data_IF_522101408626
#
_entry.id   IF_522101408626
#
_cell.length_a   1.000
_cell.length_b   1.000
_cell.length_c   1.000
_cell.angle_alpha   90.00
_cell.angle_beta   90.00
_cell.angle_gamma   90.00
#
_symmetry.space_group_name_H-M   'P 1'
#
loop_
_entity.id
_entity.type
_entity.pdbx_description
1 polymer ?
#
# COMPACT_ATOMS: atom_id res chain seq x y z
N UNK A 1 -8.61 -19.28 7.46
CA UNK A 1 -9.03 -20.90 7.38
C UNK A 1 -7.60 -21.09 6.77
N UNK A 2 -6.96 -21.98 7.57
CA UNK A 2 -5.65 -22.80 6.66
C UNK A 2 -5.72 -23.98 6.23
N UNK A 3 -6.91 -24.22 4.80
CA UNK A 3 -6.86 -25.49 4.81
C UNK A 3 -6.88 -25.26 2.79
N UNK A 4 -6.01 -24.94 1.82
CA UNK A 4 -6.04 -25.29 0.60
C UNK A 4 -4.49 -25.92 0.15
N UNK A 5 -4.65 -27.30 0.39
CA UNK A 5 -3.75 -27.92 -0.25
C UNK A 5 -2.55 -28.42 0.22
N UNK A 6 -2.15 -28.56 1.72
CA UNK A 6 -0.93 -28.86 2.28
C UNK A 6 -1.12 -30.20 2.33
N UNK A 7 -1.46 -31.17 0.72
CA UNK A 7 -0.62 -32.86 1.25
C UNK A 7 0.65 -32.99 1.40
N UNK A 8 0.74 -34.00 2.12
CA UNK A 8 2.33 -34.41 2.31
C UNK A 8 3.07 -34.45 0.92
N UNK A 9 3.86 -33.88 0.73
CA UNK A 9 4.80 -33.92 -0.36
C UNK A 9 6.05 -35.10 0.02
N UNK A 10 6.28 -36.07 -0.72
CA UNK A 10 6.74 -37.07 -0.25
C UNK A 10 8.42 -36.96 -0.46
N UNK A 11 9.14 -37.01 0.38
CA UNK A 11 10.61 -36.56 0.32
C UNK A 11 10.40 -35.12 0.93
N UNK A 12 9.62 -34.34 1.64
CA UNK A 12 9.48 -33.07 2.74
C UNK A 12 8.28 -33.23 3.98
N UNK A 13 9.13 -32.89 4.86
CA UNK A 13 8.27 -32.58 5.83
C UNK A 13 7.15 -31.46 5.74
N UNK A 14 5.86 -31.34 6.58
CA UNK A 14 4.95 -30.28 6.49
C UNK A 14 6.14 -28.99 6.81
N UNK A 15 6.65 -28.81 7.66
CA UNK A 15 7.40 -27.82 8.15
C UNK A 15 8.30 -27.65 7.43
N UNK A 16 9.00 -28.19 6.08
CA UNK A 16 9.94 -27.50 4.86
C UNK A 16 9.08 -27.27 3.87
N UNK A 17 7.92 -27.91 3.97
CA UNK A 17 7.10 -27.24 2.58
C UNK A 17 6.40 -26.32 3.37
N UNK A 18 6.29 -25.88 4.67
CA UNK A 18 5.70 -24.79 5.22
C UNK A 18 6.59 -23.76 4.70
N UNK A 19 8.15 -24.06 4.99
CA UNK A 19 9.65 -22.88 5.05
C UNK A 19 9.83 -22.67 3.03
N UNK A 20 9.62 -23.45 2.41
CA UNK A 20 9.15 -23.22 1.04
C UNK A 20 8.26 -22.26 0.58
N UNK A 21 7.14 -22.44 1.43
CA UNK A 21 5.81 -21.63 0.63
C UNK A 21 5.75 -20.39 1.34
N UNK A 22 6.18 -20.41 2.40
CA UNK A 22 6.34 -18.97 2.85
C UNK A 22 7.49 -18.27 2.79
N UNK A 23 8.67 -18.66 2.05
CA UNK A 23 9.74 -18.12 1.62
C UNK A 23 8.95 -17.40 0.23
N UNK A 24 8.80 -18.62 -0.75
CA UNK A 24 8.07 -17.73 -1.93
C UNK A 24 7.17 -16.88 -1.56
N UNK A 25 6.25 -16.49 -0.93
CA UNK A 25 5.37 -15.15 -0.49
C UNK A 25 6.24 -14.55 0.04
N UNK A 26 7.62 -14.62 0.51
CA UNK A 26 8.68 -13.41 0.67
C UNK A 26 9.35 -13.11 -0.32
N UNK A 27 9.31 -13.35 -1.87
CA UNK A 27 9.45 -12.79 -3.16
C UNK A 27 8.80 -11.83 -3.35
N UNK A 28 9.17 -10.60 -3.96
CA UNK A 28 9.00 -9.78 -4.62
C UNK A 28 7.97 -9.67 -6.11
N UNK A 29 6.69 -9.60 -5.56
CA UNK A 29 5.78 -9.62 -6.88
C UNK A 29 4.91 -10.76 -6.94
N UNK A 30 5.42 -11.74 -5.99
CA UNK A 30 4.62 -13.28 -5.96
C UNK A 30 3.63 -13.00 -4.84
N UNK A 31 2.24 -12.96 -5.40
CA UNK A 31 0.96 -13.02 -4.90
C UNK A 31 0.16 -14.39 -3.88
N UNK A 32 1.01 -15.28 -4.70
CA UNK A 32 0.53 -16.81 -4.19
C UNK A 32 1.17 -17.67 -4.96
N UNK A 33 1.15 -18.80 -3.92
CA UNK A 33 2.47 -19.87 -4.19
C UNK A 33 1.39 -21.13 -4.15
N UNK A 34 1.96 -22.29 -5.09
CA UNK A 34 1.68 -23.56 -4.47
C UNK A 34 2.84 -24.76 -4.84
N UNK A 35 3.18 -25.59 -4.50
CA UNK A 35 4.34 -26.36 -3.99
C UNK A 35 3.71 -27.71 -4.68
N UNK A 36 4.25 -28.61 -6.18
CA UNK A 36 3.45 -29.54 -6.64
C UNK A 36 4.77 -30.73 -6.63
N UNK A 37 4.53 -31.92 -7.39
CA UNK A 37 5.30 -32.73 -7.98
C UNK A 37 5.03 -32.68 -9.23
N UNK A 38 5.66 -32.58 -10.06
CA UNK A 38 5.57 -32.84 -11.30
C UNK A 38 5.05 -34.38 -11.53
N UNK A 39 5.00 -34.48 -12.91
CA UNK A 39 4.83 -36.26 -12.87
C UNK A 39 6.20 -36.67 -13.46
N UNK A 40 7.24 -36.46 -13.06
CA UNK A 40 8.24 -36.71 -12.98
C UNK A 40 9.50 -37.55 -11.67
N UNK A 41 8.35 -36.86 -10.77
CA UNK A 41 8.91 -36.76 -9.24
C UNK A 41 9.02 -35.37 -8.74
N UNK A 42 9.69 -34.21 -9.70
CA UNK A 42 10.82 -33.41 -9.04
C UNK A 42 9.30 -32.37 -8.44
N UNK A 43 10.33 -31.81 -7.31
CA UNK A 43 9.59 -30.44 -6.83
C UNK A 43 9.27 -29.61 -7.70
N UNK A 44 8.36 -28.90 -7.84
CA UNK A 44 7.91 -27.30 -8.46
C UNK A 44 7.08 -26.37 -7.49
N UNK A 45 8.02 -25.58 -7.78
CA UNK A 45 6.99 -24.16 -7.59
C UNK A 45 5.87 -23.59 -8.61
N UNK A 46 4.99 -23.63 -8.52
CA UNK A 46 4.04 -22.34 -9.30
C UNK A 46 3.33 -20.74 -8.40
N UNK A 47 3.89 -20.16 -8.90
CA UNK A 47 4.09 -18.75 -8.74
C UNK A 47 3.02 -18.30 -9.37
N UNK A 48 2.05 -17.43 -8.72
CA UNK A 48 1.29 -16.42 -9.27
C UNK A 48 1.30 -14.97 -8.33
N UNK A 49 2.11 -14.14 -10.04
CA UNK A 49 2.20 -12.57 -9.13
C UNK A 49 0.88 -11.86 -9.30
N UNK A 50 1.32 -10.73 -8.69
CA UNK A 50 -0.11 -9.77 -8.58
C UNK A 50 -0.30 -9.59 -9.65
N UNK A 51 -1.48 -8.87 -10.29
CA UNK A 51 -2.25 -8.35 -11.48
C UNK A 51 -1.15 -7.39 -12.09
N UNK A 52 -1.81 -7.87 -13.62
CA UNK A 52 -0.90 -6.83 -14.48
C UNK A 52 -1.64 -5.73 -15.18
N UNK A 53 -1.57 -4.30 -15.09
CA UNK A 53 -2.16 -3.23 -15.19
C UNK A 53 -3.24 -3.31 -16.31
N UNK A 54 -3.03 -4.82 -17.46
CA UNK A 54 -3.86 -5.31 -18.37
C UNK A 54 -4.96 -5.86 -18.20
N UNK A 55 -5.04 -6.72 -16.62
CA UNK A 55 -5.45 -7.61 -16.31
C UNK A 55 -7.12 -7.32 -15.88
N UNK A 56 -8.29 -7.95 -16.66
CA UNK A 56 -9.31 -7.36 -15.89
C UNK A 56 -9.94 -7.88 -14.68
N UNK A 57 -10.43 -6.75 -13.47
CA UNK A 57 -10.89 -6.52 -12.79
C UNK A 57 -11.52 -7.78 -11.85
N UNK A 58 -11.83 -8.62 -12.69
CA UNK A 58 -12.68 -10.08 -12.20
C UNK A 58 -11.72 -11.35 -12.13
N UNK A 59 -10.62 -11.46 -12.68
CA UNK A 59 -9.49 -12.06 -12.36
C UNK A 59 -8.65 -12.10 -11.89
N UNK A 60 -7.97 -12.98 -11.09
CA UNK A 60 -6.43 -13.15 -10.66
C UNK A 60 -6.65 -12.95 -8.85
N UNK A 61 -5.34 -12.70 -8.56
CA UNK A 61 -5.44 -12.37 -6.90
C UNK A 61 -6.21 -11.46 -6.34
N UNK A 62 -6.04 -9.81 -7.10
CA UNK A 62 -7.07 -9.06 -6.35
C UNK A 62 -8.64 -9.33 -6.64
N UNK A 63 -9.54 -9.99 -7.30
CA UNK A 63 -10.21 -10.47 -7.25
C UNK A 63 -10.73 -11.16 -6.24
N UNK A 64 -9.65 -11.80 -5.47
CA UNK A 64 -9.78 -12.75 -3.95
C UNK A 64 -9.42 -11.91 -3.13
N UNK A 65 -8.89 -10.12 -2.79
CA UNK A 65 -9.12 -9.78 -1.33
C UNK A 65 -10.32 -9.07 -1.18
N UNK A 66 -10.85 -9.24 0.13
CA UNK A 66 -11.98 -8.45 0.66
C UNK A 66 -11.79 -6.90 0.22
N UNK A 67 -12.59 -6.32 -0.69
CA UNK A 67 -12.63 -5.52 -1.01
C UNK A 67 -13.95 -4.75 -1.10
N UNK A 68 -14.13 -3.62 -0.47
CA UNK A 68 -15.03 -2.50 -1.03
C UNK A 68 -16.04 -2.41 -2.05
N UNK A 69 -15.09 -1.85 -3.09
CA UNK A 69 -15.17 -1.54 -4.80
C UNK A 69 -14.18 -2.23 -5.46
N UNK A 70 -14.27 -3.27 -6.35
CA UNK A 70 -13.25 -4.11 -7.08
C UNK A 70 -12.89 -2.86 -8.22
N UNK A 71 -13.25 -1.41 -8.71
CA UNK A 71 -12.71 -0.73 -9.02
C UNK A 71 -11.72 0.23 -8.66
N UNK A 72 -12.10 0.99 -7.15
CA UNK A 72 -11.17 1.18 -6.20
C UNK A 72 -10.07 0.01 -5.65
N UNK A 73 -10.62 -0.64 -5.97
CA UNK A 73 -8.89 -2.04 -5.87
C UNK A 73 -8.20 -1.94 -6.69
N UNK A 74 -8.76 -2.04 -8.23
CA UNK A 74 -8.09 -1.89 -9.24
C UNK A 74 -7.16 -0.48 -9.48
N UNK A 75 -7.64 0.43 -9.31
CA UNK A 75 -7.33 1.71 -9.31
C UNK A 75 -6.46 2.11 -8.48
N UNK A 76 -6.00 1.31 -6.91
CA UNK A 76 -5.49 1.33 -5.50
C UNK A 76 -3.68 0.80 -6.22
N UNK A 77 -4.16 -0.35 -6.67
CA UNK A 77 -2.65 -1.61 -7.24
C UNK A 77 -2.58 -0.67 -8.57
N UNK A 78 -2.85 -0.06 -9.80
CA UNK A 78 -2.40 0.32 -10.63
C UNK A 78 -1.37 1.96 -9.77
N UNK A 79 -2.10 2.93 -9.33
CA UNK A 79 -1.41 3.67 -8.31
C UNK A 79 -0.17 3.03 -7.57
N UNK A 80 -0.22 1.51 -6.63
CA UNK A 80 0.45 1.33 -5.19
C UNK A 80 1.47 0.66 -6.30
N UNK A 81 1.30 -0.08 -6.90
CA UNK A 81 2.48 -1.38 -7.45
C UNK A 81 2.48 -0.98 -9.24
N UNK A 82 1.72 -0.34 -9.68
CA UNK A 82 1.89 -0.11 -10.67
C UNK A 82 2.96 1.27 -11.19
N UNK A 83 2.53 2.56 -10.49
CA UNK A 83 3.17 3.38 -10.89
C UNK A 83 3.87 3.52 -9.67
N UNK A 84 4.27 3.15 -8.83
CA UNK A 84 5.01 3.16 -7.41
C UNK A 84 4.67 4.10 -6.39
N UNK A 85 3.59 4.89 -6.89
CA UNK A 85 3.86 6.69 -6.21
C UNK A 85 4.50 6.59 -4.97
N UNK A 86 4.02 5.86 -3.97
CA UNK A 86 4.69 5.87 -2.77
C UNK A 86 6.42 5.32 -2.55
N UNK A 87 6.71 5.27 -3.45
CA UNK A 87 8.63 5.33 -3.69
C UNK A 87 9.34 6.04 -4.60
N UNK A 88 8.77 7.00 -4.84
CA UNK A 88 9.31 7.67 -5.78
C UNK A 88 9.79 8.92 -4.78
N UNK A 89 10.29 9.96 -5.54
CA UNK A 89 11.28 11.56 -4.46
C UNK A 89 12.54 10.68 -3.79
N UNK A 90 12.86 9.41 -4.15
CA UNK A 90 14.23 8.76 -3.80
C UNK A 90 13.54 8.01 -2.23
N UNK A 91 12.29 7.69 -1.81
CA UNK A 91 12.06 6.72 -1.29
C UNK A 91 12.61 5.23 -1.36
N UNK A 92 13.00 4.86 -0.36
CA UNK A 92 13.36 3.17 -0.69
C UNK A 92 12.82 2.26 0.62
N UNK A 93 12.87 1.24 0.59
CA UNK A 93 12.69 -0.02 1.37
C UNK A 93 13.67 -0.56 1.75
N UNK A 94 14.14 -0.12 3.13
CA UNK A 94 15.45 -1.49 3.71
C UNK A 94 14.87 -3.02 4.05
N UNK A 95 15.81 -3.97 4.29
CA UNK A 95 15.62 -5.08 4.83
C UNK A 95 15.33 -4.70 6.53
N UNK A 96 14.00 -5.03 7.27
CA UNK A 96 13.98 -5.07 8.45
C UNK A 96 12.94 -3.51 8.16
N UNK A 97 12.30 -2.79 7.65
CA UNK A 97 12.02 -1.61 7.38
C UNK A 97 11.05 -1.60 8.60
N UNK A 98 10.41 -0.55 9.27
CA UNK A 98 9.68 -0.28 9.96
C UNK A 98 8.59 0.83 9.82
N UNK A 99 7.35 0.76 8.76
CA UNK A 99 6.24 1.21 7.75
C UNK A 99 4.92 1.89 8.51
N UNK A 100 5.12 2.91 8.69
CA UNK A 100 3.86 3.41 9.05
C UNK A 100 2.90 3.77 7.69
N UNK A 101 1.87 3.39 7.94
CA UNK A 101 0.82 3.20 6.88
C UNK A 101 -0.11 4.12 7.28
N UNK A 102 -0.34 5.35 7.45
CA UNK A 102 -1.61 6.30 7.75
C UNK A 102 -2.52 6.43 6.87
N UNK A 103 -3.69 6.15 6.90
CA UNK A 103 -5.38 6.12 6.21
C UNK A 103 -4.53 4.66 5.17
N UNK A 104 -4.77 3.15 5.53
CA UNK A 104 -4.12 2.70 5.09
C UNK A 104 -5.41 1.93 4.26
N UNK A 105 -6.76 2.60 4.15
CA UNK A 105 -7.82 1.69 3.48
C UNK A 105 -8.00 -0.03 3.46
N UNK A 106 -8.04 -0.33 2.81
CA UNK A 106 -8.43 -1.88 2.58
C UNK A 106 -6.54 -2.46 2.66
N UNK A 107 -5.56 -2.22 2.72
CA UNK A 107 -4.59 -2.30 3.10
C UNK A 107 -3.38 -2.94 1.65
N UNK A 108 -3.57 -1.98 0.90
CA UNK A 108 -3.14 -2.13 -0.81
C UNK A 108 -1.87 -1.90 -0.81
N UNK A 109 -1.03 -0.67 0.17
CA UNK A 109 0.21 0.02 0.64
C UNK A 109 0.89 -1.11 1.25
N UNK A 110 0.03 -1.43 2.27
CA UNK A 110 0.48 -2.46 3.16
C UNK A 110 1.11 -3.78 2.58
N UNK A 111 0.21 -4.08 1.51
CA UNK A 111 0.66 -5.48 0.71
C UNK A 111 1.70 -5.11 -0.18
N UNK A 112 1.69 -3.95 -0.53
CA UNK A 112 2.87 -3.33 -1.51
C UNK A 112 4.15 -3.82 -1.04
N UNK A 113 3.78 -3.31 0.45
CA UNK A 113 5.31 -3.01 1.65
C UNK A 113 5.94 -4.74 1.82
N UNK A 114 4.93 -5.63 2.26
CA UNK A 114 5.24 -6.68 2.51
C UNK A 114 5.50 -7.59 1.25
N UNK A 115 4.95 -7.34 0.12
CA UNK A 115 5.98 -8.32 -1.44
C UNK A 115 7.21 -7.27 -1.49
N UNK A 116 7.58 -6.45 -1.26
CA UNK A 116 8.65 -5.44 -1.42
C UNK A 116 9.87 -5.88 -0.56
N UNK A 117 9.28 -6.07 0.65
CA UNK A 117 10.19 -5.76 1.56
C UNK A 117 9.48 -6.74 3.02
N UNK A 118 9.64 -8.17 2.46
CA UNK A 118 8.92 -8.80 3.34
C UNK A 118 9.44 -9.10 4.76
N UNK A 119 10.47 -7.96 4.96
CA UNK A 119 10.97 -8.49 6.57
C UNK A 119 10.29 -6.99 6.83
N UNK A 120 9.99 -6.36 6.51
CA UNK A 120 9.44 -5.47 7.22
C UNK A 120 8.35 -5.36 7.78
N UNK A 121 8.38 -4.49 8.81
CA UNK A 121 7.43 -4.75 9.81
C UNK A 121 6.12 -3.48 9.71
N UNK A 122 4.78 -3.54 9.44
CA UNK A 122 3.81 -2.50 9.09
C UNK A 122 3.22 -2.44 9.91
N UNK A 123 2.89 -1.25 10.43
CA UNK A 123 1.80 -0.17 11.12
C UNK A 123 0.89 0.29 10.51
N UNK A 124 -0.29 -0.34 10.65
CA UNK A 124 -1.07 0.02 9.13
C UNK A 124 -2.79 0.66 10.07
N UNK A 125 -3.10 2.19 9.89
CA UNK A 125 -3.89 2.50 10.52
C UNK A 125 -5.17 2.97 9.74
N UNK A 126 -6.30 2.58 9.95
CA UNK A 126 -7.71 3.15 9.52
C UNK A 126 -9.12 3.34 10.04
N UNK A 127 -8.95 4.51 10.42
CA UNK A 127 -10.25 4.63 11.66
C UNK A 127 -11.89 4.51 10.79
N UNK A 128 -12.01 3.83 10.10
CA UNK A 128 -13.46 3.13 9.49
C UNK A 128 -13.53 2.27 9.39
N UNK A 129 -14.54 1.85 10.54
CA UNK A 129 -15.07 0.30 10.34
C UNK A 129 -15.11 -0.76 9.25
N UNK A 130 -15.77 -0.41 8.62
CA UNK A 130 -16.38 -0.85 6.90
C UNK A 130 -15.00 -1.38 6.32
N UNK A 131 -13.98 0.09 6.43
CA UNK A 131 -12.63 -0.23 5.68
C UNK A 131 -11.41 -1.19 6.39
N UNK A 132 -11.72 -1.20 7.76
CA UNK A 132 -11.01 -1.90 8.77
C UNK A 132 -11.00 -3.22 8.61
N UNK A 133 -12.17 -3.61 8.74
CA UNK A 133 -12.40 -5.13 8.42
C UNK A 133 -11.86 -5.66 6.87
N UNK A 134 -12.14 -5.02 5.68
CA UNK A 134 -11.15 -5.71 4.79
C UNK A 134 -9.61 -5.67 4.70
N UNK A 135 -9.04 -4.66 5.35
CA UNK A 135 -7.72 -4.49 5.73
C UNK A 135 -6.71 -5.46 6.47
N UNK A 136 -7.69 -5.35 8.03
CA UNK A 136 -7.39 -7.11 8.19
C UNK A 136 -7.27 -8.50 7.70
N UNK A 137 -8.59 -8.31 7.40
CA UNK A 137 -8.98 -9.91 6.33
C UNK A 137 -7.39 -10.15 5.06
N UNK A 138 -7.36 -8.77 4.36
CA UNK A 138 -6.08 -8.63 3.55
C UNK A 138 -4.85 -8.93 3.91
N UNK A 139 -4.03 -8.47 5.34
CA UNK A 139 -3.06 -8.50 5.68
C UNK A 139 -2.85 -9.79 6.13
N UNK A 140 -3.51 -10.39 7.06
CA UNK A 140 -4.05 -11.36 7.52
C UNK A 140 -3.97 -12.78 6.28
N UNK A 141 -4.48 -12.87 5.36
CA UNK A 141 -4.64 -13.66 4.57
C UNK A 141 -3.17 -13.83 3.68
N UNK A 142 -2.38 -12.56 3.41
CA UNK A 142 -1.20 -12.92 2.69
C UNK A 142 -0.15 -12.79 3.25
N UNK A 143 -0.52 -12.83 5.02
CA UNK A 143 0.67 -13.23 5.70
C UNK A 143 1.75 -11.72 5.95
N UNK A 144 1.32 -10.67 5.38
CA UNK A 144 2.14 -9.46 5.92
C UNK A 144 2.30 -9.41 7.68
N UNK A 145 3.48 -9.04 7.57
CA UNK A 145 4.01 -8.65 9.02
C UNK A 145 3.07 -7.32 9.30
N UNK A 146 2.31 -7.14 9.90
CA UNK A 146 1.80 -6.03 10.31
C UNK A 146 1.10 -6.27 11.66
N UNK A 147 1.02 -4.97 12.07
CA UNK A 147 -0.06 -4.38 13.20
C UNK A 147 -0.94 -3.38 12.99
N UNK A 148 -1.96 -3.90 12.93
CA UNK A 148 -3.38 -3.25 12.44
C UNK A 148 -3.72 -2.36 13.84
N UNK A 149 -4.33 -1.08 13.27
CA UNK A 149 -5.15 -0.04 13.82
C UNK A 149 -6.53 0.61 14.25
N UNK A 150 -7.53 0.37 14.35
CA UNK A 150 -8.87 0.57 14.05
C UNK A 150 -8.72 2.26 14.67
N UNK A 151 -7.97 3.33 14.04
CA UNK A 151 -7.73 4.66 15.02
C UNK A 151 -7.23 5.12 13.60
N UNK A 152 -7.53 6.43 13.38
CA UNK A 152 -6.76 7.50 12.45
C UNK A 152 -5.66 8.00 13.32
N UNK A 153 -4.46 8.69 12.92
CA UNK A 153 -3.62 9.40 13.37
C UNK A 153 -3.84 11.25 13.22
N UNK A 154 -3.54 11.90 14.08
CA UNK A 154 -3.57 13.16 14.13
C UNK A 154 -3.07 13.80 15.43
N UNK A 155 -3.22 14.98 15.67
CA UNK A 155 -2.68 16.41 16.42
C UNK A 155 -3.08 15.91 17.78
N UNK A 156 -4.37 15.22 17.90
CA UNK A 156 -5.18 15.00 19.27
C UNK A 156 -5.60 13.94 19.49
N UNK A 157 -5.98 13.59 20.75
CA UNK A 157 -7.04 12.20 20.88
C UNK A 157 -8.23 12.90 20.89
N UNK A 158 -9.13 12.41 20.07
CA UNK A 158 -10.43 12.85 19.77
C UNK A 158 -11.65 11.65 19.40
N UNK A 159 -12.66 11.21 19.36
CA UNK A 159 -14.15 10.92 18.85
C UNK A 159 -14.70 11.68 17.69
N UNK A 160 -14.66 11.28 16.60
CA UNK A 160 -15.32 12.56 15.53
C UNK A 160 -15.88 11.47 14.56
N UNK A 161 -16.79 12.09 13.94
CA UNK A 161 -17.36 11.86 12.86
C UNK A 161 -17.00 11.65 11.22
N UNK A 162 -16.60 11.29 10.63
CA UNK A 162 -16.54 10.96 9.33
C UNK A 162 -17.55 10.87 7.87
N UNK A 163 -17.50 11.35 6.99
CA UNK A 163 -17.91 11.17 5.93
C UNK A 163 -18.21 9.46 5.35
N UNK A 164 -18.63 8.72 5.28
CA UNK A 164 -18.25 7.62 4.42
C UNK A 164 -19.21 7.47 3.38
N UNK A 165 -18.71 7.21 1.77
CA UNK A 165 -19.31 6.75 0.83
C UNK A 165 -18.90 5.19 0.89
N UNK A 166 -20.00 4.56 0.50
CA UNK A 166 -19.88 2.86 0.40
C UNK A 166 -19.43 2.81 -0.98
N UNK A 167 -20.06 3.13 -1.70
CA UNK A 167 -19.52 2.97 -3.32
C UNK A 167 -17.88 3.54 -3.40
N UNK A 168 -17.75 4.18 -2.74
CA UNK A 168 -16.02 5.92 -3.41
C UNK A 168 -15.40 5.48 -1.70
N UNK A 169 -15.40 4.42 -1.37
CA UNK A 169 -14.39 4.41 -0.32
C UNK A 169 -13.07 5.06 0.14
N UNK A 170 -12.18 5.68 -1.29
CA UNK A 170 -10.80 6.00 -0.85
C UNK A 170 -10.78 7.72 -0.59
N UNK A 171 -12.49 8.02 -1.01
CA UNK A 171 -12.44 9.42 -0.56
C UNK A 171 -13.66 9.74 0.37
N UNK A 172 -13.10 8.36 1.52
CA UNK A 172 -14.04 9.11 2.91
C UNK A 172 -12.98 9.71 3.52
N UNK A 173 -13.46 11.29 4.55
CA UNK A 173 -12.93 12.09 5.37
C UNK A 173 -13.53 12.80 6.45
N UNK A 174 -12.74 13.50 7.17
CA UNK A 174 -13.68 14.08 8.04
C UNK A 174 -14.77 14.87 7.88
N UNK A 175 -15.88 14.79 8.45
CA UNK A 175 -17.02 15.69 8.25
C UNK A 175 -17.17 16.91 7.96
N UNK A 176 -15.65 17.92 8.51
CA UNK A 176 -15.66 18.91 7.90
C UNK A 176 -14.85 19.55 7.17
N UNK A 177 -14.62 18.68 6.54
CA UNK A 177 -13.72 18.73 4.83
C UNK A 177 -14.78 18.24 3.61
N UNK A 178 -15.73 17.95 4.14
CA UNK A 178 -16.54 17.61 3.31
C UNK A 178 -17.05 18.43 2.02
N UNK A 179 -16.64 18.12 0.64
CA UNK A 179 -17.51 18.72 -0.33
C UNK A 179 -17.60 17.58 -1.79
N UNK A 180 -19.25 17.68 -2.00
CA UNK A 180 -19.62 16.86 -2.53
C UNK A 180 -19.26 17.20 -3.88
N UNK A 181 -19.94 18.35 -4.50
CA UNK A 181 -19.01 19.19 -5.57
C UNK A 181 -17.91 19.08 -6.62
N UNK A 182 -16.74 19.42 -5.67
CA UNK A 182 -15.58 18.80 -5.30
C UNK A 182 -14.86 17.72 -5.73
N UNK A 183 -15.65 16.67 -4.95
CA UNK A 183 -15.44 15.35 -5.04
C UNK A 183 -16.08 15.03 -6.64
N UNK A 184 -16.93 15.28 -6.96
CA UNK A 184 -17.18 14.87 -8.55
C UNK A 184 -16.33 15.42 -9.46
N UNK A 185 -16.12 16.81 -9.26
CA UNK A 185 -15.42 17.15 -9.94
C UNK A 185 -13.37 17.09 -10.12
N UNK A 186 -13.14 16.57 -9.01
CA UNK A 186 -11.83 15.50 -9.00
C UNK A 186 -12.05 14.57 -10.02
N UNK A 187 -13.13 13.15 -9.62
CA UNK A 187 -12.95 12.46 -10.74
C UNK A 187 -12.90 12.48 -12.44
N UNK A 188 -13.75 13.32 -12.37
CA UNK A 188 -13.64 13.73 -13.73
C UNK A 188 -12.26 14.09 -14.40
N UNK A 189 -11.76 14.80 -13.89
CA UNK A 189 -10.58 14.95 -13.93
C UNK A 189 -9.73 14.26 -14.13
N UNK A 190 -9.37 13.24 -12.96
CA UNK A 190 -8.77 11.74 -13.22
C UNK A 190 -8.54 11.20 -14.62
N UNK A 191 -10.31 11.32 -14.83
CA UNK A 191 -10.33 10.05 -15.91
C UNK A 191 -10.21 11.33 -17.39
N UNK A 192 -10.35 12.15 -17.28
CA UNK A 192 -9.56 13.44 -18.43
C UNK A 192 -7.85 13.13 -18.74
N UNK A 193 -7.37 13.05 -17.64
CA UNK A 193 -5.73 13.68 -17.74
C UNK A 193 -5.58 11.70 -18.23
N UNK A 194 -5.88 10.86 -17.46
CA UNK A 194 -6.19 9.59 -17.94
C UNK A 194 -5.66 9.28 -19.26
N UNK A 195 -7.15 10.09 -19.87
CA UNK A 195 -7.28 9.73 -21.30
C UNK A 195 -5.69 10.41 -22.34
N UNK A 196 -5.82 11.39 -21.36
CA UNK A 196 -4.37 12.07 -22.21
C UNK A 196 -3.36 12.03 -22.15
N UNK A 197 -2.82 11.83 -20.85
CA UNK A 197 -1.19 11.45 -20.26
C UNK A 197 -1.00 9.98 -20.12
N UNK A 198 -1.95 9.31 -19.73
CA UNK A 198 -2.20 7.92 -19.23
C UNK A 198 -1.51 6.75 -20.31
N UNK A 199 -1.39 5.72 -19.79
CA UNK A 199 -0.79 4.56 -20.77
C UNK A 199 -2.16 4.04 -21.37
N UNK A 200 -1.88 3.76 -22.90
CA UNK A 200 -3.16 3.92 -23.66
C UNK A 200 -3.85 1.93 -23.21
N UNK A 201 -4.83 2.44 -23.88
CA UNK A 201 -5.65 0.68 -23.44
C UNK A 201 -6.53 0.64 -22.23
N UNK A 202 -6.14 1.71 -21.86
CA UNK A 202 -7.06 2.06 -20.20
C UNK A 202 -8.91 2.28 -20.56
N UNK A 203 -9.27 2.60 -21.73
CA UNK A 203 -10.50 3.66 -21.94
C UNK A 203 -10.97 2.54 -21.13
N UNK A 204 -12.01 1.42 -21.20
CA UNK A 204 -12.73 0.77 -20.37
C UNK A 204 -13.00 0.75 -18.89
N UNK A 205 -11.61 1.07 -18.57
CA UNK A 205 -11.16 1.15 -17.15
C UNK A 205 -11.85 2.05 -16.66
N UNK A 206 -11.46 3.69 -17.81
CA UNK A 206 -11.79 4.98 -17.49
C UNK A 206 -12.96 5.08 -17.34
N UNK A 207 -13.73 4.14 -18.01
CA UNK A 207 -15.16 4.71 -18.25
C UNK A 207 -16.26 4.13 -17.50
N UNK A 208 -15.61 3.02 -16.25
CA UNK A 208 -15.67 1.90 -15.31
C UNK A 208 -15.88 3.41 -13.90
N UNK A 209 -14.83 4.23 -13.89
CA UNK A 209 -13.61 5.32 -13.10
C UNK A 209 -14.64 6.13 -13.28
N UNK A 210 -15.59 6.83 -14.43
CA UNK A 210 -16.15 7.82 -14.55
C UNK A 210 -17.69 7.78 -14.10
N UNK A 211 -18.37 5.85 -13.88
CA UNK A 211 -19.26 5.58 -13.94
C UNK A 211 -19.42 5.82 -12.38
N UNK A 212 -18.68 5.48 -11.65
CA UNK A 212 -18.43 6.11 -9.74
C UNK A 212 -19.14 7.44 -9.88
N UNK A 213 -19.23 8.28 -10.58
CA UNK A 213 -19.62 9.64 -10.42
C UNK A 213 -21.53 9.68 -10.70
N UNK A 214 -21.38 8.62 -11.20
CA UNK A 214 -22.55 8.69 -11.78
C UNK A 214 -23.96 7.81 -10.96
N UNK A 215 -23.27 7.26 -9.88
CA UNK A 215 -23.71 6.85 -8.97
C UNK A 215 -24.48 7.75 -7.99
N UNK A 216 -25.62 7.68 -6.99
CA UNK A 216 -25.95 8.18 -6.40
C UNK A 216 -25.03 8.24 -4.74
N UNK A 217 -24.39 9.07 -4.72
CA UNK A 217 -23.38 9.36 -3.37
C UNK A 217 -24.71 9.00 -2.30
N UNK A 218 -24.55 8.24 -1.27
CA UNK A 218 -24.91 7.45 -0.53
C UNK A 218 -24.35 8.00 0.82
N UNK A 219 -24.53 9.40 1.15
CA UNK A 219 -23.28 9.75 2.18
C UNK A 219 -24.13 8.91 3.81
N UNK A 220 -22.81 8.58 4.16
CA UNK A 220 -23.31 8.19 5.89
C UNK A 220 -22.06 8.31 6.60
N UNK A 221 -22.78 8.33 7.56
CA UNK A 221 -22.23 9.21 8.76
C UNK A 221 -20.44 8.04 9.80
N UNK A 222 -19.67 7.81 9.92
CA UNK A 222 -19.17 6.61 10.76
C UNK A 222 -18.43 7.21 12.21
N UNK A 223 -18.58 6.79 13.23
CA UNK A 223 -17.85 7.89 14.68
C UNK A 223 -16.49 6.68 14.43
N UNK A 224 -15.13 7.30 14.46
CA UNK A 224 -13.92 6.91 14.13
C UNK A 224 -13.07 7.81 15.59
N UNK A 225 -12.38 6.87 16.04
CA UNK A 225 -11.57 7.68 16.92
C UNK A 225 -10.18 7.91 16.17
N UNK A 226 -9.86 9.17 16.57
CA UNK A 226 -8.37 9.76 16.32
C UNK A 226 -7.25 9.49 17.54
N UNK A 227 -6.05 9.01 17.48
CA UNK A 227 -4.99 9.17 18.31
C UNK A 227 -3.85 10.33 17.82
N UNK A 228 -3.09 11.17 18.99
CA UNK A 228 -2.15 11.71 19.02
C UNK A 228 -1.22 10.97 17.99
N UNK A 229 -0.42 11.51 17.27
CA UNK A 229 0.77 10.19 16.30
C UNK A 229 2.04 9.98 17.11
N UNK A 230 2.44 11.36 18.52
CA UNK A 230 3.36 10.82 19.47
C UNK A 230 2.56 9.40 20.39
N UNK A 231 1.63 10.22 20.81
CA UNK A 231 1.22 8.84 21.80
C UNK A 231 1.16 7.24 20.88
N UNK A 232 0.90 7.34 20.48
CA UNK A 232 0.50 6.18 19.47
C UNK A 232 2.58 5.49 19.17
N UNK A 233 3.46 6.42 19.33
CA UNK A 233 4.51 5.68 18.92
C UNK A 233 4.92 5.21 20.11
N UNK A 234 4.95 5.97 21.29
CA UNK A 234 5.21 5.83 22.48
C UNK A 234 4.81 4.52 23.10
N UNK A 235 3.63 4.52 22.57
CA UNK A 235 2.32 2.90 22.96
C UNK A 235 3.01 1.40 21.80
N UNK A 236 3.49 2.26 20.63
CA UNK A 236 3.80 0.82 19.76
C UNK A 236 5.19 0.50 20.43
N UNK A 237 5.98 1.46 21.01
CA UNK A 237 7.88 1.07 21.67
C UNK A 237 8.75 1.30 20.14
N UNK A 238 8.40 1.70 18.75
CA UNK A 238 9.18 1.53 17.92
C UNK A 238 10.48 1.90 18.42
N UNK A 239 11.44 2.34 17.34
CA UNK A 239 13.01 2.56 17.89
C UNK A 239 13.10 4.08 16.39
N UNK A 240 12.50 3.40 15.54
CA UNK A 240 12.28 3.99 14.15
C UNK A 240 11.01 3.84 13.45
N UNK A 241 11.06 4.99 12.17
CA UNK A 241 10.34 4.48 11.44
C UNK A 241 10.94 5.02 10.11
N UNK A 242 11.16 4.12 9.23
CA UNK A 242 12.01 4.38 7.83
C UNK A 242 10.59 4.49 6.96
N UNK A 243 9.85 4.99 6.91
CA UNK A 243 8.91 5.33 5.49
C UNK A 243 7.71 5.55 6.80
N UNK A 244 6.90 6.65 6.57
CA UNK A 244 5.64 7.47 7.09
C UNK A 244 5.23 7.46 5.52
N UNK A 245 3.69 6.49 5.57
CA UNK A 245 3.16 6.95 4.53
C UNK A 245 1.75 8.02 5.31
N UNK A 246 1.38 8.91 4.93
CA UNK A 246 0.26 9.64 5.20
C UNK A 246 -0.85 10.27 3.60
N UNK A 247 -1.84 9.52 4.03
CA UNK A 247 -2.87 9.36 2.76
C UNK A 247 -4.09 9.60 4.08
N UNK A 248 -4.54 10.54 4.37
CA UNK A 248 -6.01 10.99 5.26
C UNK A 248 -7.06 11.71 4.81
N UNK A 249 -6.86 12.11 3.65
CA UNK A 249 -7.73 12.64 2.60
C UNK A 249 -8.23 14.34 3.65
N UNK A 250 -7.21 15.23 3.44
CA UNK A 250 -7.36 16.66 3.86
C UNK A 250 -6.91 16.79 5.31
N UNK A 251 -6.08 15.80 5.81
CA UNK A 251 -6.13 15.75 7.28
C UNK A 251 -4.55 15.64 7.62
N UNK A 252 -3.52 15.55 6.43
CA UNK A 252 -2.29 15.27 6.55
C UNK A 252 -1.50 15.95 7.23
N UNK A 253 -1.50 17.02 7.07
CA UNK A 253 -0.89 18.51 7.89
C UNK A 253 -1.21 18.20 9.74
N UNK A 254 -2.61 17.86 9.74
CA UNK A 254 -2.61 17.25 11.71
C UNK A 254 -1.82 16.16 11.89
N UNK A 255 -1.97 15.39 10.98
CA UNK A 255 -0.92 13.71 11.67
C UNK A 255 0.51 14.50 11.29
N UNK A 256 1.37 15.49 10.70
CA UNK A 256 2.26 16.19 10.86
C UNK A 256 3.01 16.43 12.54
N UNK A 257 1.67 17.59 12.45
CA UNK A 257 1.59 18.26 13.84
C UNK A 257 1.56 17.23 15.10
N UNK A 258 0.86 16.46 15.49
CA UNK A 258 0.54 14.92 16.00
C UNK A 258 2.33 14.50 16.45
N UNK A 259 3.21 15.11 15.83
CA UNK A 259 4.79 14.90 15.97
C UNK A 259 5.37 15.44 16.93
N UNK A 260 5.98 14.65 18.37
CA UNK A 260 6.59 15.76 18.61
C UNK A 260 8.13 15.94 18.66
N UNK A 261 8.42 16.69 19.04
CA UNK A 261 10.29 17.32 18.49
C UNK A 261 10.83 15.48 19.21
N UNK A 262 10.74 15.22 20.16
CA UNK A 262 11.29 14.16 20.40
C UNK A 262 11.36 13.15 18.93
N UNK A 263 10.42 12.95 18.56
CA UNK A 263 9.97 11.57 17.82
C UNK A 263 10.34 12.02 16.53
N UNK A 264 10.69 13.82 16.09
CA UNK A 264 10.89 13.86 14.36
C UNK A 264 12.30 12.98 14.34
N UNK A 265 13.14 12.53 15.10
CA UNK A 265 14.59 11.97 14.60
C UNK A 265 14.47 10.43 14.41
N UNK A 266 13.38 9.95 14.79
CA UNK A 266 12.54 8.14 14.61
C UNK A 266 12.38 8.55 13.07
N UNK A 267 11.83 9.17 12.48
CA UNK A 267 11.22 9.19 11.18
C UNK A 267 12.20 9.56 10.27
N UNK A 268 12.96 8.61 9.21
CA UNK A 268 13.81 8.88 8.40
C UNK A 268 13.09 9.07 6.86
N UNK A 269 12.13 8.51 6.63
CA UNK A 269 11.40 8.96 5.11
C UNK A 269 9.91 9.34 5.45
N UNK A 270 9.33 10.33 4.47
CA UNK A 270 7.43 10.32 4.54
C UNK A 270 7.70 10.48 3.13
N UNK A 271 6.13 9.51 2.96
CA UNK A 271 5.44 9.85 1.29
C UNK A 271 4.21 10.08 1.64
N UNK A 272 3.40 11.44 1.43
CA UNK A 272 2.53 12.02 1.45
C UNK A 272 1.52 12.24 0.27
N UNK A 273 -0.03 12.43 -0.03
CA UNK A 273 -0.59 13.02 -0.66
C UNK A 273 -1.32 14.16 0.06
N UNK A 274 -0.99 15.42 -0.65
CA UNK A 274 -1.00 16.78 0.16
C UNK A 274 -2.03 17.53 -0.43
N UNK A 275 -3.53 17.60 -0.06
CA UNK A 275 -4.38 18.57 -0.13
C UNK A 275 -4.11 19.89 -0.28
N UNK A 276 -4.06 20.77 -1.62
CA UNK A 276 -3.91 22.36 -1.01
C UNK A 276 -4.58 22.85 -2.31
N UNK A 277 -5.81 22.96 -1.84
CA UNK A 277 -6.84 23.76 -2.87
C UNK A 277 -7.36 24.74 -2.30
N UNK A 278 -7.00 26.28 -3.54
CA UNK A 278 -7.07 27.32 -3.45
C UNK A 278 -8.58 27.93 -2.58
N UNK A 279 -9.12 28.68 -2.16
CA UNK A 279 -10.08 28.87 -1.23
C UNK A 279 -10.57 28.24 -0.43
N UNK A 280 -9.90 26.89 0.16
CA UNK A 280 -10.68 26.30 1.17
C UNK A 280 -9.95 25.98 2.28
N UNK A 281 -9.97 25.42 3.51
CA UNK A 281 -8.87 25.27 4.23
C UNK A 281 -7.12 24.57 4.44
N UNK A 282 -7.78 24.04 3.00
CA UNK A 282 -6.50 23.71 2.51
C UNK A 282 -5.49 24.41 1.85
N UNK A 283 -5.72 25.57 1.76
CA UNK A 283 -5.00 26.58 0.89
C UNK A 283 -3.59 26.88 1.37
N UNK A 284 -2.80 26.27 0.69
CA UNK A 284 -1.24 26.81 1.05
C UNK A 284 -0.43 25.67 2.14
N UNK A 285 -0.94 24.66 1.98
CA UNK A 285 -0.64 23.16 2.66
C UNK A 285 0.23 22.91 2.08
N UNK A 286 1.18 22.53 0.76
CA UNK A 286 2.29 22.71 0.22
C UNK A 286 3.37 23.01 0.48
N UNK A 287 3.24 24.37 0.90
CA UNK A 287 4.23 25.41 1.65
C UNK A 287 4.66 24.90 2.31
N UNK A 288 3.10 25.27 3.60
CA UNK A 288 3.26 24.41 4.99
C UNK A 288 4.11 23.10 5.53
N UNK A 289 3.49 21.93 4.89
CA UNK A 289 4.52 21.20 4.56
C UNK A 289 5.63 21.09 4.20
N UNK A 290 6.21 21.83 3.46
CA UNK A 290 7.30 21.56 2.50
C UNK A 290 8.99 22.44 3.69
N UNK A 291 7.87 23.87 4.43
CA UNK A 291 8.41 24.70 5.71
C UNK A 291 8.75 23.64 6.75
N UNK A 292 7.42 23.00 7.17
CA UNK A 292 8.08 21.97 8.48
C UNK A 292 8.94 20.98 8.30
N UNK A 293 8.69 20.31 7.15
CA UNK A 293 9.88 19.09 6.75
C UNK A 293 11.32 19.65 6.76
N UNK A 294 11.13 20.62 5.78
CA UNK A 294 12.74 20.90 5.39
C UNK A 294 13.08 21.71 7.11
N UNK A 295 12.22 22.38 7.89
CA UNK A 295 13.28 22.49 9.12
C UNK A 295 13.20 21.55 10.08
N UNK A 296 12.57 20.03 10.02
CA UNK A 296 13.12 18.96 10.55
C UNK A 296 14.06 18.24 10.40
N UNK A 297 14.85 18.71 8.97
CA UNK A 297 16.21 18.18 8.43
C UNK A 297 15.85 17.24 7.16
N UNK A 298 14.52 17.51 6.70
CA UNK A 298 14.90 16.69 5.39
C UNK A 298 14.49 16.98 4.53
N UNK A 299 15.33 16.68 2.72
CA UNK A 299 15.18 16.94 1.73
C UNK A 299 13.76 16.93 1.15
N UNK A 300 12.92 17.85 0.91
CA UNK A 300 11.92 17.56 0.39
C UNK A 300 11.52 17.69 -1.46
N UNK A 301 10.64 17.13 -1.97
CA UNK A 301 10.05 16.74 -3.22
C UNK A 301 8.83 17.17 -3.17
N UNK A 302 8.41 17.85 -4.27
CA UNK A 302 6.84 17.92 -4.80
C UNK A 302 6.76 18.10 -6.12
N UNK A 303 5.96 17.00 -6.07
CA UNK A 303 5.63 16.41 -7.78
C UNK A 303 3.83 16.42 -7.49
N UNK A 304 2.95 17.31 -8.49
CA UNK A 304 1.70 17.19 -9.24
C UNK A 304 1.97 15.64 -10.31
N UNK A 305 1.62 15.14 -9.53
CA UNK A 305 1.53 13.92 -11.01
C UNK A 305 0.51 14.31 -12.40
N UNK A 306 1.14 13.46 -13.44
CA UNK A 306 0.32 13.85 -14.71
C UNK A 306 -1.05 13.61 -14.33
N UNK A 307 -1.65 12.41 -13.75
CA UNK A 307 -2.78 11.78 -13.96
C UNK A 307 -4.36 13.08 -12.87
N UNK A 308 -3.13 13.51 -11.86
CA UNK A 308 -3.91 14.28 -10.89
C UNK A 308 -3.92 16.07 -10.93
N UNK A 309 -3.46 15.78 -11.82
CA UNK A 309 -2.66 17.54 -12.42
C UNK A 309 -4.41 18.74 -12.83
N UNK A 310 -4.45 19.53 -11.76
CA UNK A 310 -5.13 20.84 -11.66
C UNK A 310 -6.63 20.33 -10.68
N UNK A 311 -5.80 18.81 -9.95
CA UNK A 311 -7.00 18.46 -8.75
C UNK A 311 -6.61 19.31 -7.23
N UNK A 312 -5.28 19.80 -7.06
CA UNK A 312 -5.64 20.16 -6.31
C UNK A 312 -4.32 19.32 -4.95
N UNK A 313 -4.20 18.25 -5.31
CA UNK A 313 -3.62 17.18 -5.52
C UNK A 313 -1.76 17.02 -5.49
N UNK A 314 -1.09 16.52 -4.21
CA UNK A 314 0.38 16.97 -4.33
C UNK A 314 1.33 15.55 -3.77
N UNK A 315 1.92 14.83 -4.36
CA UNK A 315 2.46 14.01 -3.83
C UNK A 315 3.68 14.81 -3.33
N UNK A 316 4.07 14.47 -2.30
CA UNK A 316 5.09 15.19 -0.99
C UNK A 316 5.87 14.22 -0.75
N UNK A 317 7.14 14.03 -1.32
CA UNK A 317 8.52 12.96 -0.21
C UNK A 317 9.52 13.71 0.13
N UNK A 318 9.78 13.30 1.67
CA UNK A 318 10.95 14.06 2.26
C UNK A 318 11.72 12.83 3.04
N UNK A 319 13.16 13.23 2.33
CA UNK A 319 14.00 11.98 3.29
C UNK A 319 14.85 12.82 3.98
N UNK A 320 15.27 12.06 4.80
CA UNK A 320 16.49 12.72 5.58
C UNK A 320 17.76 12.08 4.94
N UNK A 321 18.52 12.93 5.01
CA UNK A 321 20.19 12.68 3.91
C UNK A 321 20.85 11.32 4.20
N UNK A 322 20.66 11.76 5.77
CA UNK A 322 21.46 10.51 6.53
C UNK A 322 21.20 9.09 6.16
N UNK A 323 20.33 8.92 6.30
CA UNK A 323 19.41 7.85 5.25
C UNK A 323 19.97 6.61 4.79
N UNK A 324 20.86 7.65 3.88
CA UNK A 324 21.56 7.28 2.48
C UNK A 324 23.19 6.32 3.24
N UNK A 325 22.98 6.79 4.19
CA UNK A 325 24.22 5.92 4.91
C UNK A 325 24.10 5.06 5.29
N UNK A 326 22.66 4.33 6.20
CA UNK A 326 22.06 3.41 6.54
C UNK A 326 22.40 1.76 6.06
N UNK A 327 23.33 1.38 6.72
CA UNK A 327 24.08 -0.22 5.71
C UNK A 327 22.94 -0.91 5.67
N UNK A 328 22.32 -1.58 5.80
CA UNK A 328 21.10 -2.19 5.80
C UNK A 328 20.50 -2.19 4.21
N UNK A 329 20.23 -3.52 3.16
CA UNK A 329 20.15 -3.61 2.18
C UNK A 329 19.41 -3.02 1.34
N UNK A 330 19.12 -2.65 0.33
CA UNK A 330 17.95 -1.59 -0.09
C UNK A 330 16.99 -3.44 -0.63
N UNK A 331 15.74 -2.91 -0.12
CA UNK A 331 15.17 -4.15 -0.38
C UNK A 331 14.17 -3.93 -1.84
N UNK A 332 13.66 -2.58 -1.76
CA UNK A 332 13.01 -2.02 -2.85
C UNK A 332 13.33 -0.13 -2.93
N UNK A 333 13.16 0.43 -4.09
CA UNK A 333 13.20 1.29 -4.61
C UNK A 333 12.44 1.79 -6.01
N UNK A 334 11.50 2.78 -6.27
CA UNK A 334 10.79 3.19 -7.32
C UNK A 334 11.64 2.76 -8.95
N UNK A 335 10.91 1.73 -9.69
CA UNK A 335 11.17 1.21 -10.98
C UNK A 335 11.62 -0.45 -10.79
N UNK A 336 12.31 -0.51 -9.26
CA UNK A 336 12.44 -1.87 -8.97
C UNK A 336 11.44 -2.81 -8.91
N UNK A 337 9.85 -2.89 -9.62
CA UNK A 337 9.08 -3.61 -9.88
C UNK A 337 9.56 -4.91 -11.01
N UNK A 338 10.24 -5.56 -10.18
CA UNK A 338 10.73 -6.87 -10.96
C UNK A 338 9.32 -7.65 -11.49
N UNK A 339 9.50 -7.89 -13.09
CA UNK A 339 8.47 -8.64 -13.71
C UNK A 339 8.75 -9.85 -12.72
N UNK A 340 7.67 -10.86 -12.73
CA UNK A 340 8.03 -11.88 -12.06
C UNK A 340 8.32 -12.75 -12.71
N UNK A 341 9.77 -13.67 -12.27
CA UNK A 341 10.43 -14.30 -13.64
C UNK A 341 10.46 -15.11 -12.13
N UNK A 342 10.38 -16.66 -13.10
CA UNK A 342 10.92 -17.90 -13.06
C UNK A 342 12.58 -18.04 -12.17
N UNK A 343 13.40 -17.19 -13.09
CA UNK A 343 15.02 -17.61 -12.84
C UNK A 343 15.29 -16.64 -11.24
N UNK A 344 14.74 -15.40 -11.22
CA UNK A 344 14.97 -15.12 -9.79
C UNK A 344 14.44 -15.23 -8.82
N UNK A 345 13.54 -15.84 -8.64
CA UNK A 345 12.48 -16.65 -7.83
C UNK A 345 13.21 -17.75 -7.37
N UNK A 346 13.67 -18.44 -8.29
CA UNK A 346 14.66 -19.86 -7.90
C UNK A 346 15.82 -19.65 -7.30
N UNK A 347 16.21 -18.55 -7.28
CA UNK A 347 17.76 -18.28 -7.50
C UNK A 347 17.39 -17.75 -5.76
N UNK A 348 16.60 -17.04 -5.79
CA UNK A 348 16.19 -16.50 -4.03
C UNK A 348 16.17 -17.74 -3.53
N UNK A 349 15.35 -18.65 -3.79
CA UNK A 349 14.79 -19.71 -2.96
C UNK A 349 16.08 -20.65 -2.64
N UNK A 350 17.50 -20.69 -3.14
CA UNK A 350 18.43 -21.13 -3.30
C UNK A 350 19.63 -20.43 -2.21
N UNK A 351 19.20 -19.62 -1.57
CA UNK A 351 19.97 -18.51 -0.98
C UNK A 351 19.20 -19.22 0.31
N UNK A 352 18.08 -18.92 0.50
CA UNK A 352 17.69 -19.49 1.90
C UNK A 352 17.37 -20.52 2.23
N UNK A 353 17.41 -21.34 1.20
CA UNK A 353 17.27 -22.83 1.45
C UNK A 353 18.06 -24.10 1.07
N UNK A 354 18.26 -24.95 1.97
CA UNK A 354 18.91 -26.19 1.50
C UNK A 354 18.57 -26.83 0.16
N UNK A 355 19.84 -27.47 -0.46
CA UNK A 355 19.39 -27.96 -1.52
C UNK A 355 18.50 -28.37 -2.09
N UNK A 356 17.53 -29.49 -1.02
CA UNK A 356 16.72 -30.76 -1.42
C UNK A 356 15.80 -29.63 -0.71
N UNK A 357 15.64 -28.62 -0.69
CA UNK A 357 14.01 -27.87 -0.35
C UNK A 357 13.91 -27.21 -1.58
N UNK A 358 15.19 -26.70 -2.59
CA UNK A 358 14.57 -25.62 -3.47
C UNK A 358 13.83 -26.51 -4.64
N UNK A 359 12.67 -25.82 -5.53
CA UNK A 359 11.92 -26.06 -6.13
C UNK A 359 13.19 -26.36 -7.31
N UNK A 360 12.64 -27.84 -7.83
CA UNK A 360 13.76 -28.14 -9.13
C UNK A 360 13.65 -27.18 -10.56
N UNK A 361 12.02 -26.66 -10.25
CA UNK A 361 11.43 -25.42 -11.54
C UNK A 361 10.62 -24.74 -10.70
N UNK A 362 10.52 -23.25 -11.09
CA UNK A 362 9.88 -22.27 -10.90
C UNK A 362 9.16 -21.81 -12.26
N UNK A 363 7.68 -22.30 -11.80
CA UNK A 363 6.94 -21.83 -13.36
C UNK A 363 5.95 -20.43 -12.63
N UNK A 364 5.33 -19.52 -13.62
CA UNK A 364 5.38 -18.15 -13.21
C UNK A 364 3.59 -18.84 -13.77
N UNK A 365 2.52 -18.87 -13.42
CA UNK A 365 1.46 -19.52 -14.08
C UNK A 365 0.11 -18.15 -13.93
N UNK A 366 -0.78 -18.08 -14.74
CA UNK A 366 -1.91 -17.51 -14.46
C UNK A 366 -3.08 -17.41 -13.52
N UNK A 367 -3.11 -18.52 -13.40
CA UNK A 367 -3.97 -18.83 -12.26
C UNK A 367 -3.71 -20.45 -11.15
N UNK A 368 -3.73 -20.30 -9.70
CA UNK A 368 -3.53 -21.58 -9.27
C UNK A 368 -4.52 -22.17 -8.79
N UNK A 369 -4.75 -23.68 -9.56
CA UNK A 369 -5.85 -24.84 -8.85
C UNK A 369 -6.21 -24.31 -7.51
N UNK A 370 -7.44 -24.39 -7.08
CA UNK A 370 -7.99 -24.51 -5.74
C UNK A 370 -6.94 -25.37 -4.54
#
# INVERSE_FOLDING_TARGET
MSDLGQSALPGLSAAEVSAVYDLLLRFPGVARAQLVRSDSGHLEARVLGWDRMEDPPTGGPLCQLAQINPHETRFLHDEIFGAESYLQGGIILREDSVVFDVGANIGMFSLFVGARCPSAEVFAFEPVADVFDPLRRNLEQHGVSARVFHLGLSDVDQDITFNFYPGISIMSCQSDYADLENEVGLIKRYVENARENGPSGRDAHLAEVESLVSERFELTERRCTLRRFSTVIDESAVSRVDLLKIDVQRAELDVLHGIDDRHWPLVQQISMEVHDEEGTPTEGRVRQVRSLLSGQGFRVAVAEEDLLKGTGRYAVQAVRPEYANDPRPVAAAAGSGRRLDAGPVRDWLAEWLPEHQVPHRVVVVDSLAP
#
